data_IF_864905701098
#
_entry.id   IF_864905701098
#
_cell.length_a   1.000
_cell.length_b   1.000
_cell.length_c   1.000
_cell.angle_alpha   90.00
_cell.angle_beta   90.00
_cell.angle_gamma   90.00
#
_symmetry.space_group_name_H-M   'P 1'
#
loop_
_entity.id
_entity.type
_entity.pdbx_description
1 polymer ?
#
# COMPACT_ATOMS: atom_id res chain seq x y z
N UNK A 1 -5.33 13.40 29.63
CA UNK A 1 -4.17 12.62 29.18
C UNK A 1 -5.59 11.99 27.90
N UNK A 2 -6.10 10.95 28.70
CA UNK A 2 -7.31 10.01 27.05
C UNK A 2 -7.97 11.06 26.64
N UNK A 3 -8.75 12.06 27.67
CA UNK A 3 -9.69 12.63 27.01
C UNK A 3 -9.31 13.61 25.51
N UNK A 4 -8.00 13.74 25.55
CA UNK A 4 -7.12 14.57 24.31
C UNK A 4 -6.78 13.99 23.00
N UNK A 5 -6.82 12.14 23.12
CA UNK A 5 -6.10 11.18 22.00
C UNK A 5 -4.98 11.45 22.02
N UNK A 6 -3.78 11.55 24.09
CA UNK A 6 -2.54 11.89 24.00
C UNK A 6 -1.91 12.55 24.36
N UNK A 7 -0.12 12.54 24.63
CA UNK A 7 0.44 13.23 25.40
C UNK A 7 0.39 15.21 24.34
N UNK A 8 -0.21 15.89 24.34
CA UNK A 8 0.30 17.09 24.08
C UNK A 8 1.30 18.12 24.75
N UNK A 9 2.24 18.84 23.41
CA UNK A 9 3.38 19.55 24.10
C UNK A 9 2.46 20.83 23.59
N UNK A 10 2.50 21.95 24.18
CA UNK A 10 2.25 23.11 23.64
C UNK A 10 3.25 23.71 22.79
N UNK A 11 2.73 24.54 21.52
CA UNK A 11 3.12 24.98 20.63
C UNK A 11 4.57 25.37 20.87
N UNK A 12 4.60 26.64 21.86
CA UNK A 12 5.81 27.38 22.44
C UNK A 12 6.86 26.24 22.71
N UNK A 13 6.67 25.17 22.71
CA UNK A 13 7.90 23.92 23.03
C UNK A 13 8.24 23.66 22.02
N UNK A 14 7.66 23.79 20.32
CA UNK A 14 8.80 23.44 19.04
C UNK A 14 9.19 24.49 18.73
N UNK A 15 9.37 25.66 19.05
CA UNK A 15 10.45 26.38 19.19
C UNK A 15 11.32 27.20 19.84
N UNK A 16 12.33 27.92 19.79
CA UNK A 16 13.56 28.62 20.14
C UNK A 16 14.10 29.55 19.35
N UNK A 17 13.26 30.86 19.74
CA UNK A 17 13.73 31.71 19.15
C UNK A 17 13.30 31.53 17.63
N UNK A 18 13.83 31.63 16.40
CA UNK A 18 13.09 31.57 15.20
C UNK A 18 13.21 30.38 14.45
N UNK A 19 13.81 29.46 15.26
CA UNK A 19 14.09 27.91 15.17
C UNK A 19 13.35 26.88 15.68
N UNK A 20 12.99 25.72 15.33
CA UNK A 20 12.44 24.84 15.25
C UNK A 20 13.52 24.24 16.44
N UNK A 21 13.34 23.62 17.77
CA UNK A 21 13.89 23.13 18.16
C UNK A 21 13.93 21.58 18.21
N UNK A 22 15.36 21.15 18.14
CA UNK A 22 15.62 19.93 18.15
C UNK A 22 14.62 18.77 19.63
N UNK A 23 14.10 17.98 19.05
CA UNK A 23 13.80 16.72 19.55
C UNK A 23 14.96 16.10 20.85
N UNK A 24 15.70 16.25 20.16
CA UNK A 24 16.97 15.23 20.70
C UNK A 24 18.43 15.39 20.72
N UNK A 25 18.47 16.83 20.68
CA UNK A 25 19.58 17.80 20.99
C UNK A 25 21.03 16.86 20.14
N UNK A 26 20.67 15.93 19.04
CA UNK A 26 21.98 15.30 18.85
C UNK A 26 22.40 15.58 17.08
N UNK A 27 23.84 15.44 17.14
CA UNK A 27 23.86 15.51 16.06
C UNK A 27 23.46 14.15 14.47
N UNK A 28 23.12 15.06 13.84
CA UNK A 28 22.07 13.53 12.92
C UNK A 28 23.27 13.84 11.82
N UNK A 29 23.55 12.26 11.86
CA UNK A 29 25.08 11.50 10.83
C UNK A 29 23.86 11.50 9.79
N UNK A 30 24.32 12.47 8.44
CA UNK A 30 23.53 12.56 7.07
C UNK A 30 24.71 11.27 6.18
N UNK A 31 25.75 11.07 6.59
CA UNK A 31 26.58 9.80 6.30
C UNK A 31 26.85 8.72 6.91
N UNK A 32 26.66 7.45 6.02
CA UNK A 32 26.91 6.18 6.98
C UNK A 32 27.50 5.26 5.60
N UNK A 33 29.10 5.61 6.22
CA UNK A 33 30.31 4.78 5.56
C UNK A 33 30.27 3.83 5.30
N UNK A 34 29.69 2.65 6.06
CA UNK A 34 29.06 1.46 5.67
C UNK A 34 28.21 1.16 4.70
N UNK A 35 27.09 2.12 4.31
CA UNK A 35 26.52 1.91 2.99
C UNK A 35 27.49 2.09 2.16
N UNK A 36 28.26 3.25 1.64
CA UNK A 36 29.25 3.74 0.89
C UNK A 36 29.96 2.83 0.45
N UNK A 37 30.81 2.02 1.53
CA UNK A 37 31.80 0.58 1.29
C UNK A 37 30.91 -0.54 0.89
N UNK A 38 29.74 -0.81 0.75
CA UNK A 38 29.02 -1.51 0.14
C UNK A 38 28.18 -1.66 -1.59
N UNK A 39 28.52 -2.55 -1.98
CA UNK A 39 27.85 -2.90 -3.36
C UNK A 39 26.58 -3.54 -3.49
N UNK A 40 25.87 -3.11 -4.29
CA UNK A 40 24.80 -3.48 -4.53
C UNK A 40 25.12 -4.90 -5.33
N UNK A 41 24.10 -6.12 -4.86
CA UNK A 41 24.28 -7.55 -5.27
C UNK A 41 24.04 -7.33 -6.58
N UNK A 42 22.98 -6.94 -7.07
CA UNK A 42 22.53 -7.28 -8.42
C UNK A 42 23.39 -6.40 -9.78
N UNK A 43 23.67 -5.33 -9.75
CA UNK A 43 24.28 -4.55 -9.90
C UNK A 43 26.04 -4.07 -10.41
N UNK A 44 25.95 -4.56 -8.99
CA UNK A 44 27.73 -4.12 -8.48
C UNK A 44 28.05 -2.70 -8.05
N UNK A 45 27.11 -1.97 -8.12
CA UNK A 45 27.31 -0.61 -8.09
C UNK A 45 27.33 -0.33 -6.59
N UNK A 46 28.64 0.68 -6.30
CA UNK A 46 28.42 1.05 -4.97
C UNK A 46 26.65 1.73 -4.57
N UNK A 47 26.77 1.68 -3.03
CA UNK A 47 25.29 1.89 -2.56
C UNK A 47 25.95 3.68 -2.38
N UNK A 48 24.91 4.37 -2.24
CA UNK A 48 25.25 5.84 -1.87
C UNK A 48 25.25 6.16 0.06
N UNK A 49 26.33 6.42 1.02
CA UNK A 49 26.41 6.70 1.72
C UNK A 49 25.54 7.73 2.36
N UNK A 50 24.49 8.53 1.83
CA UNK A 50 24.06 10.11 1.79
C UNK A 50 22.79 9.66 1.19
N UNK A 51 21.45 10.22 1.63
CA UNK A 51 20.48 10.34 1.81
C UNK A 51 20.27 11.44 -0.07
N UNK A 52 19.39 10.39 -1.09
CA UNK A 52 19.73 10.65 -2.29
C UNK A 52 18.16 9.90 -2.89
N UNK A 53 17.82 11.44 -3.71
CA UNK A 53 16.86 10.40 -4.62
C UNK A 53 17.11 9.73 -5.76
N UNK A 54 16.85 8.42 -5.43
CA UNK A 54 16.68 7.16 -6.35
C UNK A 54 15.36 7.00 -7.52
N UNK A 55 15.43 7.37 -8.99
CA UNK A 55 14.25 6.80 -9.36
C UNK A 55 13.97 5.33 -9.57
N UNK A 56 12.85 5.57 -9.64
CA UNK A 56 11.96 3.94 -9.21
C UNK A 56 12.69 3.10 -10.65
N UNK A 57 12.83 1.87 -9.62
CA UNK A 57 13.68 0.93 -11.15
C UNK A 57 13.81 -0.53 -10.52
N UNK A 58 13.84 -1.07 -11.53
CA UNK A 58 13.99 -3.41 -10.78
C UNK A 58 15.45 -3.33 -10.54
N UNK A 59 15.37 -5.05 -10.06
CA UNK A 59 16.92 -4.68 -9.75
C UNK A 59 17.82 -5.29 -10.40
N UNK A 60 17.85 -4.46 -11.09
CA UNK A 60 19.10 -4.43 -12.26
C UNK A 60 19.11 -2.78 -12.59
N UNK A 61 18.56 -2.01 -11.77
CA UNK A 61 18.56 -0.74 -11.78
C UNK A 61 17.84 -0.28 -13.36
N UNK A 62 16.77 -1.04 -13.79
CA UNK A 62 16.58 -0.43 -14.62
C UNK A 62 14.84 0.46 -14.81
N UNK A 63 14.86 1.63 -15.41
CA UNK A 63 13.48 2.40 -15.53
C UNK A 63 12.21 1.31 -14.84
N UNK A 64 11.66 1.88 -14.29
CA UNK A 64 9.80 0.60 -14.43
C UNK A 64 9.20 1.80 -15.01
N UNK A 65 8.66 1.09 -16.03
CA UNK A 65 7.77 1.60 -16.85
C UNK A 65 6.45 0.93 -16.48
N UNK A 66 4.89 1.91 -15.80
CA UNK A 66 3.68 2.08 -15.32
C UNK A 66 2.80 1.53 -16.71
N UNK A 67 2.92 1.20 -17.82
CA UNK A 67 1.66 0.92 -19.11
C UNK A 67 0.22 1.93 -19.20
N UNK A 68 1.16 3.36 -18.94
CA UNK A 68 -0.31 4.62 -19.08
C UNK A 68 -0.67 4.67 -17.84
N UNK A 69 -0.20 4.06 -16.56
CA UNK A 69 -1.32 4.15 -15.23
C UNK A 69 -0.84 5.46 -14.69
N UNK A 70 -1.29 6.25 -13.99
CA UNK A 70 -1.19 7.87 -13.82
C UNK A 70 -1.66 7.95 -12.66
N UNK A 71 -2.20 7.38 -11.55
CA UNK A 71 -2.66 7.57 -10.05
C UNK A 71 -1.86 7.07 -9.51
N UNK A 72 -0.91 7.82 -8.60
CA UNK A 72 -0.10 6.81 -7.32
C UNK A 72 -0.76 6.30 -6.53
N UNK A 73 -0.46 4.86 -6.59
CA UNK A 73 -0.92 4.11 -5.38
C UNK A 73 -0.38 4.12 -4.08
N UNK A 74 -0.62 4.69 -3.01
CA UNK A 74 -0.12 4.67 -1.73
C UNK A 74 -1.37 3.74 -0.98
N UNK A 75 -0.61 3.34 0.25
CA UNK A 75 -1.44 2.37 1.26
C UNK A 75 -1.06 3.08 2.80
N UNK A 76 -2.59 2.84 3.81
CA UNK A 76 -2.22 3.05 4.62
C UNK A 76 -2.88 2.02 5.82
N UNK A 77 -2.82 2.43 7.13
CA UNK A 77 -3.32 1.33 8.13
C UNK A 77 -4.91 2.06 8.60
N UNK A 78 -6.00 1.52 8.81
CA UNK A 78 -7.05 2.23 9.61
C UNK A 78 -6.83 2.05 11.00
N UNK A 79 -7.40 2.78 11.47
CA UNK A 79 -7.21 2.82 13.31
C UNK A 79 -7.93 1.46 13.69
N UNK A 80 -9.29 1.18 13.12
CA UNK A 80 -10.24 -0.21 13.29
C UNK A 80 -9.13 -1.33 13.50
N UNK A 81 -8.22 -1.62 12.36
CA UNK A 81 -8.11 -2.98 12.15
C UNK A 81 -6.49 -2.96 12.13
N UNK A 82 -5.89 -3.95 13.00
CA UNK A 82 -4.50 -4.26 12.96
C UNK A 82 -4.03 -5.38 11.57
N UNK A 83 -4.32 -4.52 10.16
CA UNK A 83 -4.40 -5.67 8.68
C UNK A 83 -5.07 -6.91 9.43
N UNK A 84 -4.59 -8.13 8.73
CA UNK A 84 -5.07 -9.12 8.12
C UNK A 84 -5.27 -9.58 9.98
N UNK A 85 -4.85 -9.37 11.18
CA UNK A 85 -5.38 -10.51 12.18
C UNK A 85 -6.26 -10.25 12.85
N UNK A 86 -7.01 -8.64 12.59
CA UNK A 86 -8.38 -8.48 13.20
C UNK A 86 -9.40 -8.44 12.11
N UNK A 87 -9.35 -9.03 10.97
CA UNK A 87 -10.28 -9.31 10.09
C UNK A 87 -11.41 -10.24 9.81
N UNK A 88 -11.24 -11.39 11.38
CA UNK A 88 -12.08 -12.28 11.97
C UNK A 88 -12.83 -11.55 12.92
N UNK A 89 -12.71 -9.78 13.62
CA UNK A 89 -12.91 -9.70 14.39
C UNK A 89 -14.46 -8.87 14.07
N UNK A 90 -15.38 -9.40 14.20
CA UNK A 90 -16.73 -8.84 13.69
C UNK A 90 -17.45 -7.67 14.26
N UNK A 91 -17.11 -7.51 15.29
CA UNK A 91 -17.23 -6.20 15.55
C UNK A 91 -16.73 -4.87 14.81
N UNK A 92 -15.29 -5.09 14.57
CA UNK A 92 -14.69 -4.03 13.87
C UNK A 92 -15.03 -4.51 12.24
N UNK A 93 -14.97 -5.42 11.76
CA UNK A 93 -15.78 -5.16 10.47
C UNK A 93 -17.43 -5.19 10.14
N UNK A 94 -17.76 -4.97 11.34
CA UNK A 94 -19.44 -4.30 11.63
C UNK A 94 -19.24 -2.65 11.21
N UNK A 95 -18.54 -2.14 11.87
CA UNK A 95 -18.08 -0.87 11.54
C UNK A 95 -17.12 -0.58 9.76
N UNK A 96 -16.57 -0.95 9.59
CA UNK A 96 -15.97 -1.05 8.35
C UNK A 96 -15.46 -2.44 7.52
N UNK A 97 -16.12 -2.52 6.80
CA UNK A 97 -16.70 -4.06 6.75
C UNK A 97 -15.78 -4.32 5.25
N UNK A 98 -15.45 -3.18 4.52
CA UNK A 98 -14.69 -3.44 3.42
C UNK A 98 -13.71 -1.85 3.57
N UNK A 99 -11.98 -2.20 2.85
CA UNK A 99 -11.40 -1.01 2.55
C UNK A 99 -12.16 -0.28 1.03
N UNK A 100 -12.14 1.22 0.69
CA UNK A 100 -12.45 1.54 0.05
C UNK A 100 -11.23 2.23 -0.91
N UNK A 101 -11.10 2.62 -1.79
CA UNK A 101 -10.75 3.27 -2.89
C UNK A 101 -11.30 4.89 -2.84
N UNK A 102 -9.94 5.67 -1.84
CA UNK A 102 -9.84 6.86 -1.63
C UNK A 102 -9.18 7.29 -2.68
N UNK A 103 -10.03 8.05 -3.40
CA UNK A 103 -9.59 9.48 -4.29
C UNK A 103 -9.79 10.79 -4.15
N UNK A 104 -9.25 11.72 -5.05
CA UNK A 104 -9.62 13.04 -4.75
C UNK A 104 -10.60 13.26 -5.85
N UNK A 105 -11.90 14.16 -6.03
CA UNK A 105 -12.95 14.63 -6.26
C UNK A 105 -12.73 14.55 -7.82
N UNK A 106 -11.70 15.98 -7.97
CA UNK A 106 -11.00 16.24 -9.26
C UNK A 106 -10.59 14.87 -10.37
N UNK A 107 -9.97 13.83 -9.89
CA UNK A 107 -9.46 12.90 -10.32
C UNK A 107 -10.54 11.43 -11.05
N UNK A 108 -11.82 11.31 -10.10
CA UNK A 108 -12.91 10.92 -9.51
C UNK A 108 -13.59 11.26 -11.10
N UNK A 109 -14.03 12.56 -10.85
CA UNK A 109 -14.62 13.31 -12.57
C UNK A 109 -14.08 12.87 -13.62
N UNK A 110 -12.16 13.20 -13.76
CA UNK A 110 -11.98 12.93 -14.97
C UNK A 110 -11.97 11.45 -15.47
N UNK A 111 -11.99 10.34 -14.59
CA UNK A 111 -11.69 9.05 -14.63
C UNK A 111 -13.71 8.55 -15.19
N UNK A 112 -15.05 9.52 -14.74
CA UNK A 112 -16.02 8.73 -14.61
C UNK A 112 -16.59 8.20 -13.61
N UNK A 113 -15.81 8.19 -12.47
CA UNK A 113 -16.26 7.69 -11.59
C UNK A 113 -17.23 8.49 -10.20
N UNK A 114 -18.08 8.02 -9.29
CA UNK A 114 -18.61 9.02 -8.69
C UNK A 114 -18.03 8.10 -7.08
N UNK A 115 -18.68 8.63 -6.36
CA UNK A 115 -18.63 7.92 -5.05
C UNK A 115 -19.65 6.74 -4.92
N UNK A 116 -19.10 5.81 -3.61
CA UNK A 116 -19.85 4.71 -3.88
C UNK A 116 -20.23 3.74 -5.14
N UNK A 117 -19.25 4.41 -5.98
CA UNK A 117 -19.54 3.26 -7.28
C UNK A 117 -17.98 2.23 -7.18
N UNK A 118 -18.59 1.17 -8.02
CA UNK A 118 -17.31 -0.04 -7.86
C UNK A 118 -16.39 0.08 -9.03
N UNK A 119 -15.00 0.05 -8.99
CA UNK A 119 -14.75 0.27 -9.35
C UNK A 119 -13.40 -0.68 -9.96
N UNK A 120 -13.04 -1.22 -11.21
CA UNK A 120 -11.70 -2.44 -11.57
C UNK A 120 -10.15 -1.36 -10.73
N UNK A 121 -9.37 -2.33 -10.67
CA UNK A 121 -8.00 -1.32 -10.13
C UNK A 121 -7.10 -2.23 -10.91
N UNK A 122 -6.36 -1.49 -11.73
CA UNK A 122 -5.17 -2.48 -12.72
C UNK A 122 -4.03 -1.61 -12.80
N UNK A 123 -3.02 -2.62 -12.35
CA UNK A 123 -1.38 -2.21 -12.64
C UNK A 123 -0.72 -2.94 -13.68
N UNK A 124 0.51 -2.35 -14.23
CA UNK A 124 1.42 -2.87 -15.02
C UNK A 124 1.78 -4.30 -15.29
N UNK A 125 1.12 -4.67 -13.80
CA UNK A 125 2.10 -6.24 -13.51
C UNK A 125 0.45 -6.89 -13.48
N UNK A 126 -0.76 -6.04 -13.03
CA UNK A 126 -1.99 -7.23 -13.26
C UNK A 126 -3.00 -5.93 -14.34
N UNK A 127 -3.05 -5.95 -15.58
CA UNK A 127 -3.61 -5.56 -16.50
C UNK A 127 -4.82 -6.12 -16.25
N UNK A 128 -5.22 -7.51 -15.98
CA UNK A 128 -6.36 -8.40 -15.77
C UNK A 128 -7.31 -7.84 -14.26
N UNK A 129 -6.63 -6.95 -13.57
CA UNK A 129 -7.46 -6.73 -12.37
C UNK A 129 -8.09 -7.94 -11.60
N UNK A 130 -7.36 -8.75 -11.75
CA UNK A 130 -7.50 -10.51 -11.44
C UNK A 130 -6.09 -10.93 -10.47
N UNK A 131 -6.55 -11.49 -9.28
CA UNK A 131 -5.45 -12.10 -8.83
C UNK A 131 -5.74 -14.11 -8.50
N UNK A 132 -5.09 -14.77 -9.10
CA UNK A 132 -4.75 -16.04 -9.14
C UNK A 132 -4.17 -16.85 -8.10
N UNK A 133 -5.05 -16.95 -7.04
CA UNK A 133 -4.47 -18.00 -5.62
C UNK A 133 -3.71 -19.24 -6.26
N UNK A 134 -3.65 -19.83 -7.54
CA UNK A 134 -2.99 -21.01 -7.72
C UNK A 134 -3.39 -22.00 -7.76
N UNK A 135 -5.06 -22.17 -7.32
CA UNK A 135 -5.44 -23.33 -7.09
C UNK A 135 -7.09 -23.47 -7.54
N UNK A 136 -6.73 -22.12 -8.69
CA UNK A 136 -8.21 -22.45 -9.64
C UNK A 136 -8.94 -21.32 -9.47
N UNK A 137 -8.85 -20.29 -7.48
CA UNK A 137 -9.63 -19.80 -7.65
C UNK A 137 -9.03 -18.28 -8.26
N UNK A 138 -9.49 -17.34 -8.80
CA UNK A 138 -9.35 -15.52 -9.05
C UNK A 138 -10.13 -14.99 -8.73
N UNK A 139 -9.49 -14.14 -7.45
CA UNK A 139 -10.33 -12.68 -6.88
C UNK A 139 -10.16 -12.01 -7.85
N UNK A 140 -11.42 -10.92 -8.08
CA UNK A 140 -11.52 -9.64 -8.41
C UNK A 140 -11.19 -8.55 -7.71
N UNK A 141 -9.97 -7.54 -8.34
CA UNK A 141 -9.53 -6.56 -7.91
C UNK A 141 -10.53 -5.56 -8.30
N UNK A 142 -11.67 -5.38 -7.55
CA UNK A 142 -12.51 -4.43 -7.76
C UNK A 142 -12.83 -3.65 -6.32
N UNK A 143 -12.89 -2.70 -5.97
CA UNK A 143 -12.94 -1.61 -5.18
C UNK A 143 -14.18 -1.10 -4.81
N UNK A 144 -14.83 -0.16 -3.98
CA UNK A 144 -15.96 1.04 -3.60
C UNK A 144 -14.99 2.40 -3.81
N UNK A 145 -15.34 2.95 -4.89
CA UNK A 145 -14.95 4.24 -4.23
C UNK A 145 -15.58 5.21 -3.29
N UNK A 146 -14.33 6.01 -2.71
CA UNK A 146 -14.62 7.30 -1.69
C UNK A 146 -14.08 8.14 -2.12
N UNK A 147 -14.90 9.25 -2.58
CA UNK A 147 -14.16 10.77 -2.85
C UNK A 147 -13.69 11.64 -1.85
N UNK A 148 -12.88 11.62 -1.54
CA UNK A 148 -12.04 12.69 -0.11
C UNK A 148 -11.17 13.83 -0.91
N UNK A 149 -11.54 15.25 -0.34
CA UNK A 149 -10.86 16.93 -0.53
C UNK A 149 -9.79 16.41 0.16
N UNK A 150 -9.18 15.51 0.83
CA UNK A 150 -8.39 15.37 2.08
C UNK A 150 -7.19 14.65 1.26
N UNK A 151 -7.09 14.13 -0.25
CA UNK A 151 -6.34 13.09 -1.02
C UNK A 151 -5.37 14.31 -1.99
N UNK A 152 -4.47 14.26 -2.22
CA UNK A 152 -3.58 14.83 -3.39
C UNK A 152 -4.54 14.02 -4.68
N UNK A 153 -4.60 15.31 -5.52
CA UNK A 153 -5.28 14.84 -6.65
C UNK A 153 -4.00 14.34 -7.69
N UNK A 154 -4.25 13.13 -8.50
CA UNK A 154 -2.83 12.17 -9.14
C UNK A 154 -2.84 10.72 -7.76
N UNK A 155 -3.52 10.51 -6.59
CA UNK A 155 -3.11 9.73 -5.79
C UNK A 155 -3.99 8.85 -5.23
N UNK A 156 -4.39 7.69 -5.25
CA UNK A 156 -5.09 7.13 -4.72
C UNK A 156 -4.84 6.14 -3.48
N UNK A 157 -5.40 6.16 -2.62
CA UNK A 157 -5.33 5.19 -0.98
C UNK A 157 -6.53 3.88 -0.81
N UNK A 158 -5.63 2.96 -0.49
CA UNK A 158 -6.11 1.68 0.06
C UNK A 158 -5.57 1.46 1.49
N UNK A 159 -6.45 1.39 2.30
CA UNK A 159 -6.54 0.34 3.53
C UNK A 159 -5.73 -1.15 3.43
N UNK A 160 -4.75 -1.01 3.42
CA UNK A 160 -4.11 -2.52 4.12
C UNK A 160 -4.70 -3.35 4.88
N UNK A 161 -4.91 -4.82 4.60
CA UNK A 161 -5.75 -5.36 5.45
C UNK A 161 -7.03 -6.46 4.87
N UNK A 162 -7.16 -5.73 4.17
CA UNK A 162 -8.52 -6.62 3.36
C UNK A 162 -8.47 -7.27 2.00
N UNK A 163 -9.57 -8.19 1.47
CA UNK A 163 -9.54 -8.75 0.13
C UNK A 163 -8.85 -10.32 0.78
N UNK A 164 -9.13 -10.94 2.12
CA UNK A 164 -8.74 -11.85 2.17
C UNK A 164 -9.04 -13.42 0.91
N UNK A 165 -7.86 -14.21 1.50
CA UNK A 165 -8.21 -15.72 1.02
C UNK A 165 -7.82 -16.75 1.82
N UNK A 166 -6.99 -16.04 3.42
CA UNK A 166 -7.33 -17.17 4.29
C UNK A 166 -8.15 -17.01 5.53
N UNK A 167 -8.17 -17.30 6.38
CA UNK A 167 -8.64 -17.18 7.84
C UNK A 167 -9.98 -17.77 7.29
N UNK A 168 -10.93 -18.28 6.92
CA UNK A 168 -12.15 -18.80 6.92
C UNK A 168 -12.49 -17.57 5.90
N UNK A 169 -11.65 -16.41 4.40
CA UNK A 169 -12.51 -16.32 3.57
C UNK A 169 -12.85 -17.08 2.22
N UNK A 170 -12.10 -18.55 2.44
CA UNK A 170 -12.38 -19.58 1.17
C UNK A 170 -12.99 -20.59 2.01
N UNK A 171 -13.70 -21.70 0.98
CA UNK A 171 -14.20 -23.00 1.78
C UNK A 171 -12.71 -24.18 1.53
N UNK A 172 -13.15 -24.44 2.91
CA UNK A 172 -11.90 -25.92 3.59
C UNK A 172 -12.65 -26.80 3.30
N UNK A 173 -11.86 -28.13 3.12
CA UNK A 173 -12.20 -29.25 3.48
C UNK A 173 -11.78 -29.80 4.14
N UNK A 174 -11.87 -30.22 5.66
CA UNK A 174 -11.54 -30.74 7.07
C UNK A 174 -11.41 -31.99 7.14
N UNK A 175 -10.87 -32.96 7.23
CA UNK A 175 -11.61 -34.30 7.37
C UNK A 175 -13.01 -34.52 6.38
N UNK A 176 -12.92 -34.03 5.63
CA UNK A 176 -13.73 -34.72 4.13
C UNK A 176 -15.12 -33.96 4.25
N UNK A 177 -14.80 -33.42 5.38
CA UNK A 177 -16.38 -32.29 5.86
C UNK A 177 -15.74 -30.83 4.54
N UNK A 178 -17.13 -30.47 4.12
CA UNK A 178 -17.01 -28.76 3.60
C UNK A 178 -16.98 -28.14 4.90
N UNK A 179 -16.01 -27.00 5.43
CA UNK A 179 -16.28 -25.87 6.24
C UNK A 179 -16.45 -25.22 5.05
N UNK A 180 -17.66 -24.33 5.06
CA UNK A 180 -17.74 -22.64 4.80
C UNK A 180 -17.51 -21.69 4.75
N UNK A 181 -17.16 -21.36 3.66
CA UNK A 181 -16.31 -19.61 4.10
C UNK A 181 -17.32 -18.65 4.13
N UNK A 182 -16.54 -17.11 5.17
CA UNK A 182 -17.63 -16.55 5.73
C UNK A 182 -17.27 -15.25 4.63
N UNK A 183 -18.47 -14.81 3.84
CA UNK A 183 -18.31 -13.74 3.11
C UNK A 183 -17.22 -12.18 3.34
N UNK A 184 -17.90 -12.37 4.59
CA UNK A 184 -17.21 -10.93 5.42
C UNK A 184 -15.85 -10.76 5.12
N UNK A 185 -15.40 -11.86 5.64
CA UNK A 185 -13.75 -12.60 5.72
C UNK A 185 -12.70 -11.84 4.33
N UNK A 186 -13.75 -12.17 3.41
CA UNK A 186 -13.30 -12.12 2.03
C UNK A 186 -13.55 -10.36 1.38
N UNK A 187 -13.97 -9.49 2.22
CA UNK A 187 -14.62 -8.19 1.75
C UNK A 187 -13.68 -7.46 1.69
N UNK A 188 -13.59 -6.66 0.78
CA UNK A 188 -12.77 -5.46 0.13
C UNK A 188 -11.45 -6.06 -0.82
N UNK A 189 -10.87 -5.37 -0.87
CA UNK A 189 -9.22 -5.45 -1.79
C UNK A 189 -8.15 -6.20 -1.64
N UNK A 190 -7.53 -7.17 -2.05
CA UNK A 190 -5.90 -7.43 -1.77
C UNK A 190 -5.37 -5.91 -2.02
N UNK A 191 -4.54 -5.58 -1.16
CA UNK A 191 -4.00 -4.21 -1.88
C UNK A 191 -2.52 -4.90 -2.70
N UNK A 192 -2.25 -5.72 -2.12
CA UNK A 192 -0.65 -6.67 -2.54
C UNK A 192 -1.00 -7.40 -3.81
N UNK A 193 -2.29 -7.48 -4.32
CA UNK A 193 -2.60 -8.32 -5.78
C UNK A 193 -2.11 -7.21 -7.40
N UNK A 194 -2.55 -5.60 -7.09
CA UNK A 194 -2.16 -4.62 -7.52
C UNK A 194 -0.76 -4.30 -7.54
N UNK A 195 0.66 -4.63 -6.50
CA UNK A 195 1.26 -3.66 -6.21
C UNK A 195 2.60 -4.05 -7.49
N UNK A 196 3.14 -3.34 -7.69
CA UNK A 196 4.07 -3.41 -8.76
C UNK A 196 4.96 -4.58 -8.77
N UNK A 197 5.19 -5.09 -9.79
CA UNK A 197 6.23 -6.28 -9.69
C UNK A 197 7.43 -5.96 -10.53
N UNK A 198 8.63 -6.57 -9.75
CA UNK A 198 9.99 -6.21 -10.26
C UNK A 198 10.14 -6.89 -11.63
N UNK A 199 10.45 -6.48 -12.54
CA UNK A 199 10.33 -6.61 -13.97
C UNK A 199 11.58 -7.84 -14.20
N UNK A 200 12.45 -7.83 -13.32
CA UNK A 200 13.45 -9.27 -13.57
C UNK A 200 13.52 -10.10 -12.77
N UNK A 201 13.05 -10.10 -11.63
CA UNK A 201 12.26 -10.88 -11.04
C UNK A 201 11.01 -11.95 -11.14
N UNK A 202 10.69 -10.85 -11.42
CA UNK A 202 8.76 -10.95 -12.25
C UNK A 202 7.92 -11.59 -10.99
N UNK A 203 8.28 -12.67 -9.73
CA UNK A 203 7.65 -12.99 -8.70
C UNK A 203 7.72 -12.49 -7.67
N UNK A 204 8.12 -11.28 -7.54
CA UNK A 204 8.62 -10.68 -6.31
C UNK A 204 8.40 -8.96 -6.44
N UNK A 205 7.43 -8.10 -5.34
CA UNK A 205 7.65 -6.93 -5.63
C UNK A 205 8.72 -6.35 -5.51
N UNK A 206 8.33 -4.81 -5.49
CA UNK A 206 9.77 -3.98 -6.04
C UNK A 206 10.45 -3.87 -4.45
N UNK A 207 12.04 -3.87 -4.28
CA UNK A 207 12.25 -3.77 -3.08
C UNK A 207 13.28 -2.78 -2.72
N UNK A 208 13.74 -1.74 -2.16
CA UNK A 208 14.55 -1.33 -1.43
C UNK A 208 15.96 -2.05 -1.60
N UNK A 209 16.76 -1.28 -2.42
CA UNK A 209 18.04 -1.52 -2.70
C UNK A 209 18.76 -1.90 -1.59
N UNK A 210 18.42 -0.58 -0.30
CA UNK A 210 20.10 -0.94 0.59
C UNK A 210 19.48 -1.94 1.98
N UNK A 211 18.13 -1.85 2.29
CA UNK A 211 17.61 -2.73 3.11
C UNK A 211 16.24 -3.92 2.78
N UNK A 212 15.97 -4.04 1.38
CA UNK A 212 15.50 -5.49 1.01
C UNK A 212 14.21 -5.37 1.66
N UNK A 213 14.05 -3.95 2.23
CA UNK A 213 12.46 -4.02 2.35
C UNK A 213 11.02 -3.42 1.05
N UNK A 214 10.05 -4.33 1.66
CA UNK A 214 9.14 -4.17 0.17
C UNK A 214 8.51 -2.93 0.11
N UNK A 215 8.54 -2.40 -1.21
CA UNK A 215 8.19 -0.92 -1.76
C UNK A 215 6.66 -0.30 -1.72
N UNK A 216 5.72 0.07 -0.98
CA UNK A 216 4.41 0.31 -0.93
C UNK A 216 3.51 1.44 -2.00
N UNK A 217 4.69 2.43 -2.18
CA UNK A 217 4.42 3.94 -3.27
C UNK A 217 5.07 3.96 -4.33
N UNK A 218 5.46 2.82 -4.77
CA UNK A 218 6.10 3.17 -6.12
C UNK A 218 5.33 2.55 -7.54
N UNK A 219 3.90 2.08 -7.07
CA UNK A 219 2.80 1.83 -7.57
C UNK A 219 2.49 2.86 -8.24
N UNK A 220 1.96 2.81 -9.53
CA UNK A 220 0.90 3.22 -10.41
C UNK A 220 -0.20 2.25 -10.67
N UNK A 221 -1.50 3.03 -10.66
CA UNK A 221 -2.31 2.35 -11.06
C UNK A 221 -3.64 2.79 -12.09
N UNK A 222 -4.62 2.47 -12.86
CA UNK A 222 -5.36 3.12 -13.61
C UNK A 222 -6.57 2.57 -12.78
N UNK A 223 -7.51 3.17 -12.71
CA UNK A 223 -9.03 3.15 -12.26
C UNK A 223 -9.92 3.07 -13.34
N UNK A 224 -10.90 2.21 -13.57
CA UNK A 224 -11.99 1.72 -14.48
C UNK A 224 -13.24 1.37 -13.70
N UNK A 225 -14.19 2.17 -14.24
CA UNK A 225 -15.89 1.90 -13.75
C UNK A 225 -16.12 0.46 -13.97
N UNK A 226 -16.79 -0.01 -12.55
CA UNK A 226 -16.93 -1.49 -12.77
C UNK A 226 -18.45 -1.71 -13.06
#
# INVERSE_FOLDING_TARGET
MLNRGGRWWPYEYAWQGDQVRSKYGKLINLYLEKAATTRNSMTGEWLKGYPAYVPVADSLGRPIEHAGATLHLITSRTILHTKSRTISNYWLTAIQPENVIEIHPSDAARLGLRDNQRAWILSATNPEASWDLGNGIRLPIVGRVMTREGIRPGVVNFVLGYGHFAYGALDVVIDGQLVPRDPRRAAGVHANAVMRLDDYLRNTGLSDVVGGSAVFYDTKVVLVPA
#
